data_IF_407447957427
#
_entry.id   IF_407447957427
#
_cell.length_a   1.000
_cell.length_b   1.000
_cell.length_c   1.000
_cell.angle_alpha   90.00
_cell.angle_beta   90.00
_cell.angle_gamma   90.00
#
_symmetry.space_group_name_H-M   'P 1'
#
loop_
_entity.id
_entity.type
_entity.pdbx_description
1 polymer ?
#
# COMPACT_ATOMS: atom_id res chain seq x y z
N UNK A 1 10.54 6.28 0.95
CA UNK A 1 9.95 5.00 0.54
C UNK A 1 8.46 4.59 -0.09
N UNK A 2 8.38 5.57 -0.99
CA UNK A 2 6.72 5.60 -2.03
C UNK A 2 5.88 4.88 -1.45
N UNK A 3 5.40 5.23 -0.14
CA UNK A 3 4.11 4.92 0.07
C UNK A 3 2.90 6.15 0.24
N UNK A 4 1.85 5.84 -0.34
CA UNK A 4 0.95 6.53 -0.58
C UNK A 4 -0.16 6.41 0.54
N UNK A 5 -0.57 7.06 0.89
CA UNK A 5 -1.86 7.48 1.88
C UNK A 5 -3.17 6.68 1.47
N UNK A 6 -3.43 5.60 1.90
CA UNK A 6 -4.73 5.50 1.37
C UNK A 6 -6.59 5.11 2.03
N UNK A 7 -5.62 5.43 3.60
CA UNK A 7 -6.59 6.33 4.46
C UNK A 7 -6.21 7.08 5.70
N UNK A 8 -6.87 7.11 6.34
CA UNK A 8 -6.39 7.89 7.43
C UNK A 8 -5.28 7.44 8.24
N UNK A 9 -4.34 7.22 8.61
CA UNK A 9 -2.94 6.22 8.94
C UNK A 9 -2.90 4.94 8.44
N UNK A 10 -3.19 4.82 6.92
CA UNK A 10 -3.12 3.59 6.25
C UNK A 10 -2.81 3.90 5.04
N UNK A 11 -0.84 3.58 5.22
CA UNK A 11 -0.15 3.49 3.97
C UNK A 11 -0.07 2.14 3.20
N UNK A 12 -0.31 2.46 1.55
CA UNK A 12 0.17 1.31 1.16
C UNK A 12 1.22 1.42 0.29
N UNK A 13 2.26 0.32 -0.56
CA UNK A 13 2.80 0.85 -1.44
C UNK A 13 3.22 -0.26 -2.54
N UNK A 14 2.95 -0.07 -3.57
CA UNK A 14 3.20 -1.53 -4.68
C UNK A 14 5.06 -1.79 -4.89
N UNK A 15 4.78 -2.80 -4.35
CA UNK A 15 6.14 -3.35 -4.76
C UNK A 15 6.56 -4.23 -5.89
N UNK A 16 7.00 -4.22 -7.24
CA UNK A 16 6.75 -5.51 -7.98
C UNK A 16 7.73 -7.12 -7.57
N UNK A 17 8.75 -6.57 -7.14
CA UNK A 17 9.22 -7.94 -6.78
C UNK A 17 9.24 -7.84 -5.24
N UNK A 18 9.49 -9.31 -4.91
CA UNK A 18 9.58 -9.86 -3.50
C UNK A 18 11.15 -8.91 -2.72
N UNK A 19 11.94 -8.89 -3.39
CA UNK A 19 13.15 -8.46 -2.81
C UNK A 19 12.81 -7.17 -2.31
N UNK A 20 12.38 -6.01 -2.90
CA UNK A 20 12.09 -5.12 -2.65
C UNK A 20 11.38 -4.52 -1.20
N UNK A 21 10.52 -5.27 -0.65
CA UNK A 21 10.14 -5.57 0.87
C UNK A 21 11.15 -6.01 1.82
N UNK A 22 11.57 -7.10 1.91
CA UNK A 22 12.63 -7.02 2.81
C UNK A 22 13.20 -6.08 3.34
N UNK A 23 13.69 -5.44 2.43
CA UNK A 23 15.05 -3.83 2.72
C UNK A 23 13.79 -2.91 3.41
N UNK A 24 13.10 -2.83 3.03
CA UNK A 24 11.48 -1.81 3.60
C UNK A 24 10.94 -2.22 4.77
N UNK A 25 10.93 -3.73 5.54
CA UNK A 25 10.13 -3.68 6.80
C UNK A 25 11.53 -4.18 7.32
N UNK A 26 12.67 -4.29 6.95
CA UNK A 26 13.90 -3.79 7.78
C UNK A 26 13.76 -2.41 8.54
N UNK A 27 14.10 -1.58 7.52
CA UNK A 27 14.18 -0.07 7.71
C UNK A 27 12.90 0.28 8.98
N UNK A 28 11.69 -0.38 8.45
CA UNK A 28 10.08 -0.09 9.20
C UNK A 28 10.33 -0.48 11.12
N UNK A 29 11.04 -1.36 11.11
CA UNK A 29 11.47 -2.13 12.41
C UNK A 29 12.55 -1.43 12.70
N UNK A 30 13.45 -0.83 12.03
CA UNK A 30 14.45 0.27 12.39
C UNK A 30 13.55 1.87 12.81
N UNK A 31 12.69 1.62 12.88
CA UNK A 31 12.04 3.14 13.05
C UNK A 31 10.38 2.85 13.62
N UNK A 32 10.44 1.96 14.28
CA UNK A 32 9.19 1.82 15.51
C UNK A 32 8.96 3.01 15.83
N UNK A 33 7.50 3.45 16.31
CA UNK A 33 7.67 4.83 17.51
C UNK A 33 7.81 3.79 18.56
N UNK A 34 7.77 4.61 20.03
CA UNK A 34 8.01 4.25 20.96
C UNK A 34 6.45 3.30 21.71
N UNK A 35 6.00 3.95 20.96
CA UNK A 35 4.73 3.38 21.91
C UNK A 35 3.53 4.19 20.35
N UNK A 36 2.39 2.76 20.74
CA UNK A 36 1.87 2.76 19.84
C UNK A 36 1.59 1.41 18.95
N UNK A 37 1.06 0.98 17.87
CA UNK A 37 0.74 -0.35 17.22
C UNK A 37 1.04 -0.04 15.72
N UNK A 38 2.17 -0.35 14.97
CA UNK A 38 1.96 -0.64 13.87
C UNK A 38 1.91 -2.33 12.95
N UNK A 39 1.11 -2.17 12.23
CA UNK A 39 1.41 -3.54 11.12
C UNK A 39 1.27 -3.60 10.01
N UNK A 40 2.17 -4.50 9.83
CA UNK A 40 2.72 -4.51 8.12
C UNK A 40 1.92 -5.86 7.90
N UNK A 41 1.42 -5.48 6.54
CA UNK A 41 0.84 -6.29 5.72
C UNK A 41 1.00 -6.56 4.28
N UNK A 42 1.05 -7.81 3.56
CA UNK A 42 1.54 -8.07 2.37
C UNK A 42 -0.01 -8.31 1.65
N UNK A 43 -0.17 -7.98 0.46
CA UNK A 43 -1.70 -8.06 -0.30
C UNK A 43 -0.85 -7.96 -2.20
N UNK A 44 -1.30 -9.51 -2.60
CA UNK A 44 -1.21 -9.52 -3.94
C UNK A 44 -1.87 -8.19 -4.83
N UNK A 45 -1.19 -8.22 -6.09
CA UNK A 45 -2.23 -6.88 -6.96
C UNK A 45 -3.48 -7.35 -7.22
N UNK A 46 -3.76 -8.16 -7.07
CA UNK A 46 -5.12 -9.22 -7.34
C UNK A 46 -5.90 -8.56 -6.14
N UNK A 47 -5.35 -9.37 -4.74
CA UNK A 47 -6.51 -9.12 -3.74
C UNK A 47 -6.47 -7.39 -3.48
N UNK A 48 -5.60 -6.93 -3.63
CA UNK A 48 -6.03 -5.46 -3.80
C UNK A 48 -7.02 -4.41 -5.07
N UNK A 49 -6.50 -5.17 -6.05
CA UNK A 49 -7.33 -4.56 -7.24
C UNK A 49 -8.83 -4.82 -7.07
N UNK A 50 -8.84 -6.12 -6.42
CA UNK A 50 -10.58 -6.77 -6.25
C UNK A 50 -11.46 -6.30 -4.88
N UNK A 51 -10.28 -5.51 -4.14
CA UNK A 51 -10.80 -5.10 -2.69
C UNK A 51 -11.86 -4.26 -3.04
N UNK A 52 -13.12 -4.11 -1.99
CA UNK A 52 -14.00 -3.13 -2.71
C UNK A 52 -13.79 -1.90 -1.57
N UNK A 53 -14.12 -0.62 -2.27
CA UNK A 53 -13.92 0.39 -1.64
C UNK A 53 -14.90 1.02 -1.20
N UNK A 54 -15.31 1.83 -0.32
CA UNK A 54 -16.48 2.52 -0.43
C UNK A 54 -16.03 4.18 0.30
N UNK A 55 -16.01 4.97 -0.38
CA UNK A 55 -16.45 6.61 0.22
C UNK A 55 -17.58 7.25 0.61
N UNK A 56 -18.00 7.79 1.39
CA UNK A 56 -19.10 8.45 1.55
C UNK A 56 -20.58 7.65 1.15
N UNK A 57 -20.65 6.62 2.35
CA UNK A 57 -21.38 5.30 1.59
C UNK A 57 -21.90 4.88 0.24
N UNK A 58 -20.84 5.12 -0.26
CA UNK A 58 -20.55 5.10 -2.34
C UNK A 58 -19.71 3.82 -2.23
N UNK A 59 -19.75 3.15 -3.25
CA UNK A 59 -19.32 2.07 -3.75
C UNK A 59 -18.68 3.05 -4.80
N UNK A 60 -16.99 2.99 -4.72
CA UNK A 60 -16.11 3.23 -5.59
C UNK A 60 -15.13 2.62 -6.63
N UNK A 61 -16.17 2.61 -7.90
CA UNK A 61 -15.09 2.06 -9.18
C UNK A 61 -13.54 2.58 -9.11
N UNK A 62 -12.85 1.87 -9.17
CA UNK A 62 -11.45 2.28 -9.06
C UNK A 62 -10.77 1.70 -10.04
N UNK A 63 -10.27 2.34 -11.24
CA UNK A 63 -9.66 1.61 -12.12
C UNK A 63 -7.80 2.42 -11.75
N UNK A 64 -7.69 1.45 -11.12
CA UNK A 64 -5.74 1.60 -9.55
C UNK A 64 -5.13 0.94 -11.03
N UNK A 65 -5.30 0.40 -11.82
CA UNK A 65 -4.20 -0.25 -12.98
C UNK A 65 -3.53 1.49 -13.83
N UNK A 66 -2.31 1.64 -13.71
CA UNK A 66 -1.80 2.75 -13.80
C UNK A 66 -1.73 2.72 -15.79
N UNK A 67 -2.44 3.41 -16.79
CA UNK A 67 -2.44 3.50 -17.74
C UNK A 67 -0.68 3.39 -18.09
N UNK A 68 -0.63 2.41 -19.02
CA UNK A 68 0.32 1.91 -19.39
C UNK A 68 1.68 2.96 -19.97
N UNK A 69 0.96 4.25 -19.91
CA UNK A 69 1.62 5.14 -20.84
C UNK A 69 2.50 6.36 -20.00
N UNK A 70 2.48 6.20 -18.40
CA UNK A 70 3.32 6.85 -17.40
C UNK A 70 4.31 5.92 -16.96
N UNK A 71 5.10 5.94 -18.10
CA UNK A 71 7.14 5.33 -18.19
C UNK A 71 7.76 6.71 -18.66
N UNK A 72 7.96 7.98 -17.41
CA UNK A 72 9.08 8.66 -17.40
C UNK A 72 10.05 8.93 -16.14
#
# INVERSE_FOLDING_TARGET
MGYSMVQYSVYSRYTPTQSGNRSTVIAIKENLPPDGIVRILHVSDHQWSTALRFSSSKQVETNETPDYFTLF
#
